data_IF_532456710793
#
_entry.id   IF_532456710793
#
_cell.length_a   1.000
_cell.length_b   1.000
_cell.length_c   1.000
_cell.angle_alpha   90.00
_cell.angle_beta   90.00
_cell.angle_gamma   90.00
#
_symmetry.space_group_name_H-M   'P 1'
#
loop_
_entity.id
_entity.type
_entity.pdbx_description
1 polymer ?
#
# COMPACT_ATOMS: atom_id res chain seq x y z
N UNK A 1 -8.05 -9.13 -31.91
CA UNK A 1 -7.42 -9.13 -30.48
C UNK A 1 -6.57 -9.95 -30.77
N UNK A 2 -5.98 -10.89 -31.35
CA UNK A 2 -4.66 -11.68 -31.25
C UNK A 2 -3.21 -10.41 -31.29
N UNK A 3 -3.50 -9.82 -32.46
CA UNK A 3 -2.75 -8.81 -32.82
C UNK A 3 -2.02 -7.82 -31.82
N UNK A 4 -3.00 -7.46 -30.90
CA UNK A 4 -3.52 -6.69 -29.41
C UNK A 4 -2.77 -7.44 -28.45
N UNK A 5 -2.88 -8.88 -28.71
CA UNK A 5 -2.15 -9.56 -27.06
C UNK A 5 -0.62 -9.32 -27.74
N UNK A 6 -0.34 -10.07 -29.21
CA UNK A 6 1.04 -10.05 -29.78
C UNK A 6 1.90 -8.75 -29.64
N UNK A 7 1.04 -7.36 -29.55
CA UNK A 7 1.73 -6.18 -29.73
C UNK A 7 2.39 -6.08 -27.89
N UNK A 8 1.52 -6.21 -27.24
CA UNK A 8 1.01 -6.65 -25.31
C UNK A 8 2.72 -7.27 -25.03
N UNK A 9 3.01 -8.23 -25.71
CA UNK A 9 4.15 -9.34 -25.75
C UNK A 9 5.10 -9.06 -26.33
N UNK A 10 5.24 -8.43 -26.76
CA UNK A 10 6.70 -8.11 -28.01
C UNK A 10 7.64 -7.02 -27.84
N UNK A 11 6.94 -5.99 -27.01
CA UNK A 11 8.28 -4.74 -26.78
C UNK A 11 8.23 -4.98 -25.66
N UNK A 12 9.88 -4.95 -24.66
CA UNK A 12 10.15 -4.58 -23.17
C UNK A 12 9.33 -3.65 -22.74
N UNK A 13 9.27 -2.35 -23.53
CA UNK A 13 8.71 -1.05 -22.53
C UNK A 13 7.19 -1.26 -22.64
N UNK A 14 6.38 -2.34 -23.02
CA UNK A 14 5.07 -2.50 -22.44
C UNK A 14 4.91 -3.68 -21.45
N UNK A 15 5.90 -4.75 -21.54
CA UNK A 15 6.08 -5.22 -20.59
C UNK A 15 6.16 -4.46 -18.74
N UNK A 16 6.98 -4.25 -19.34
CA UNK A 16 7.30 -2.53 -18.11
C UNK A 16 5.99 -1.95 -17.23
N UNK A 17 6.07 -1.72 -17.98
CA UNK A 17 4.10 -0.71 -18.14
C UNK A 17 2.88 -1.78 -17.52
N UNK A 18 2.81 -2.61 -17.59
CA UNK A 18 1.86 -3.62 -17.23
C UNK A 18 2.33 -4.39 -16.41
N UNK A 19 3.50 -4.35 -15.94
CA UNK A 19 4.05 -5.00 -14.54
C UNK A 19 3.99 -4.08 -13.39
N UNK A 20 3.77 -2.65 -13.76
CA UNK A 20 4.09 -1.91 -12.63
C UNK A 20 2.04 -1.00 -12.57
N UNK A 21 1.60 -1.43 -13.53
CA UNK A 21 -0.08 -1.42 -13.24
C UNK A 21 -0.62 -3.13 -12.60
N UNK A 22 0.17 -3.67 -12.90
CA UNK A 22 -0.50 -4.92 -12.04
C UNK A 22 0.28 -4.97 -10.58
N UNK A 23 1.46 -4.44 -10.71
CA UNK A 23 1.81 -4.04 -9.10
C UNK A 23 1.10 -2.95 -8.32
N UNK A 24 0.75 -2.00 -9.05
CA UNK A 24 -0.77 -0.76 -8.37
C UNK A 24 -1.95 -1.74 -8.12
N UNK A 25 -2.10 -2.33 -9.20
CA UNK A 25 -3.28 -3.14 -8.81
C UNK A 25 -3.75 -4.05 -7.58
N UNK A 26 -2.35 -4.84 -7.71
CA UNK A 26 -2.46 -5.79 -6.70
C UNK A 26 -1.99 -4.95 -5.07
N UNK A 27 -1.16 -3.98 -5.22
CA UNK A 27 -1.18 -3.36 -4.03
C UNK A 27 -2.10 -2.46 -3.25
N UNK A 28 -3.02 -2.07 -4.75
CA UNK A 28 -4.28 -1.54 -4.38
C UNK A 28 -5.22 -2.49 -3.62
N UNK A 29 -5.46 -3.54 -4.82
CA UNK A 29 -6.43 -4.56 -3.54
C UNK A 29 -5.77 -5.29 -2.72
N UNK A 30 -4.93 -5.69 -2.39
CA UNK A 30 -4.37 -5.73 -1.13
C UNK A 30 -4.67 -4.77 0.18
N UNK A 31 -4.57 -3.62 -0.39
CA UNK A 31 -4.95 -2.48 0.58
C UNK A 31 -6.49 -2.57 0.87
N UNK A 32 -7.28 -2.06 0.28
CA UNK A 32 -8.72 -2.45 0.04
C UNK A 32 -9.03 -3.27 1.20
N UNK A 33 -8.55 -4.77 0.62
CA UNK A 33 -8.84 -6.04 1.28
C UNK A 33 -8.61 -5.54 2.87
N UNK A 34 -7.33 -5.09 3.02
CA UNK A 34 -7.10 -5.13 4.43
C UNK A 34 -7.90 -4.11 5.30
N UNK A 35 -8.32 -2.30 4.56
CA UNK A 35 -9.05 -1.38 4.82
C UNK A 35 -10.30 -2.30 5.38
N UNK A 36 -10.64 -2.97 4.77
CA UNK A 36 -12.29 -3.40 4.62
C UNK A 36 -12.16 -4.67 6.04
N UNK A 37 -11.50 -5.52 5.84
CA UNK A 37 -11.66 -5.84 7.25
C UNK A 37 -10.90 -5.24 8.42
N UNK A 38 -10.48 -4.37 8.36
CA UNK A 38 -9.81 -3.32 9.99
C UNK A 38 -11.42 -2.34 9.77
N UNK A 39 -12.26 -2.23 8.90
CA UNK A 39 -13.32 -1.01 9.54
C UNK A 39 -14.44 -1.96 9.50
N UNK A 40 -14.48 -3.55 9.57
CA UNK A 40 -15.29 -4.72 10.13
C UNK A 40 -15.17 -4.56 11.87
N UNK A 41 -13.81 -4.71 12.15
CA UNK A 41 -12.82 -5.01 13.45
C UNK A 41 -13.55 -3.69 14.32
N UNK A 42 -13.33 -2.53 13.36
CA UNK A 42 -13.51 -1.42 13.72
C UNK A 42 -15.41 -0.98 14.24
N UNK A 43 -15.79 -1.45 13.53
CA UNK A 43 -17.33 -1.48 13.64
C UNK A 43 -17.86 -2.76 14.84
N UNK A 44 -17.24 -3.43 14.81
CA UNK A 44 -16.89 -4.97 16.01
C UNK A 44 -17.05 -4.23 17.43
N UNK A 45 -15.85 -3.58 17.88
CA UNK A 45 -15.36 -2.76 18.95
C UNK A 45 -16.00 -1.61 19.11
N UNK A 46 -16.38 -1.41 18.28
CA UNK A 46 -18.17 0.01 18.62
C UNK A 46 -19.11 -0.81 19.77
N UNK A 47 -19.46 -1.75 18.80
CA UNK A 47 -20.36 -2.64 19.53
C UNK A 47 -20.23 -3.05 20.89
N UNK A 48 -18.66 -3.77 21.00
CA UNK A 48 -18.36 -4.49 22.20
C UNK A 48 -16.79 -4.28 22.26
N UNK A 49 -16.55 -3.06 23.16
CA UNK A 49 -15.31 -2.45 23.21
C UNK A 49 -14.26 -3.66 23.57
N UNK A 50 -14.52 -4.79 24.60
CA UNK A 50 -13.85 -6.01 24.78
C UNK A 50 -13.83 -7.18 23.85
N UNK A 51 -14.59 -7.16 22.44
CA UNK A 51 -14.45 -8.30 22.21
C UNK A 51 -12.98 -8.20 21.59
N UNK A 52 -12.77 -9.69 21.56
CA UNK A 52 -11.34 -10.09 20.75
C UNK A 52 -11.33 -10.52 19.62
N UNK A 53 -10.62 -9.70 18.86
CA UNK A 53 -10.56 -10.12 17.29
C UNK A 53 -9.81 -10.85 16.78
N UNK A 54 -10.23 -11.55 16.14
CA UNK A 54 -9.65 -13.25 15.85
C UNK A 54 -8.37 -12.56 15.23
N UNK A 55 -7.71 -11.57 15.05
CA UNK A 55 -6.10 -11.33 14.39
C UNK A 55 -5.32 -11.21 15.94
N UNK A 56 -5.92 -11.18 16.96
CA UNK A 56 -5.13 -11.21 18.25
C UNK A 56 -4.39 -12.00 18.74
N UNK A 57 -3.11 -12.51 18.11
CA UNK A 57 -2.72 -14.21 18.86
C UNK A 57 -2.02 -13.94 19.82
N UNK A 58 -1.02 -12.45 20.44
CA UNK A 58 -0.54 -12.61 21.55
C UNK A 58 -0.44 -10.81 22.19
N UNK A 59 0.18 -11.04 22.99
CA UNK A 59 0.33 -9.32 23.45
C UNK A 59 1.27 -8.46 22.68
N UNK A 60 1.72 -8.85 21.54
CA UNK A 60 2.71 -7.92 20.20
C UNK A 60 1.93 -7.98 19.68
N UNK A 61 1.26 -9.07 18.89
CA UNK A 61 0.13 -8.71 17.50
C UNK A 61 -1.20 -8.90 18.18
N UNK A 62 -1.87 -7.77 18.27
CA UNK A 62 -2.93 -7.05 18.80
C UNK A 62 -3.47 -5.94 18.11
N UNK A 63 -4.62 -6.66 17.36
CA UNK A 63 -5.38 -5.68 16.21
C UNK A 63 -6.10 -4.97 17.11
N UNK A 64 -6.91 -5.36 18.16
CA UNK A 64 -7.93 -4.63 18.92
C UNK A 64 -6.86 -3.15 19.95
N UNK A 65 -5.62 -3.82 20.25
CA UNK A 65 -4.82 -3.01 20.21
C UNK A 65 -4.51 -1.83 19.75
N UNK A 66 -3.98 -2.19 18.68
CA UNK A 66 -4.51 -0.56 17.84
C UNK A 66 -5.32 -0.04 17.40
N UNK A 67 -6.57 -0.96 17.06
CA UNK A 67 -7.75 -0.04 16.90
C UNK A 67 -8.29 0.54 18.01
N UNK A 68 -8.08 0.21 19.63
CA UNK A 68 -8.69 1.16 20.15
C UNK A 68 -7.85 2.32 20.31
N UNK A 69 -6.47 2.17 19.81
CA UNK A 69 -5.94 3.79 20.24
C UNK A 69 -6.32 5.01 19.66
N UNK A 70 -6.40 5.99 20.26
CA UNK A 70 -6.80 7.38 19.67
C UNK A 70 -6.57 7.91 18.53
N UNK A 71 -5.51 7.06 17.93
CA UNK A 71 -4.74 7.00 16.77
C UNK A 71 -5.42 6.54 15.84
N UNK A 72 -6.41 5.89 15.49
CA UNK A 72 -7.22 5.22 14.59
C UNK A 72 -8.47 5.84 14.81
N UNK A 73 -8.70 6.96 15.14
CA UNK A 73 -10.09 7.42 14.93
C UNK A 73 -9.45 9.20 14.95
N UNK A 74 -8.78 9.44 14.16
CA UNK A 74 -8.08 11.17 14.13
C UNK A 74 -9.12 12.24 13.65
N UNK A 75 -9.86 12.07 12.71
CA UNK A 75 -11.09 12.43 12.18
C UNK A 75 -12.35 12.16 12.72
N UNK A 76 -12.61 11.94 13.92
CA UNK A 76 -13.81 11.16 14.75
C UNK A 76 -14.25 10.15 13.97
N UNK A 77 -13.90 9.72 13.04
CA UNK A 77 -14.33 7.87 12.61
C UNK A 77 -13.30 7.19 12.47
N UNK A 78 -12.99 5.61 12.34
CA UNK A 78 -12.19 4.80 12.15
C UNK A 78 -11.32 5.48 10.94
N UNK A 79 -10.28 5.63 10.96
CA UNK A 79 -9.34 5.81 9.92
C UNK A 79 -9.20 4.43 9.19
N UNK A 80 -9.53 3.36 8.73
CA UNK A 80 -10.12 2.14 8.14
C UNK A 80 -11.00 2.80 6.82
N UNK A 81 -12.08 3.88 7.14
CA UNK A 81 -12.99 4.30 6.42
C UNK A 81 -11.87 5.07 5.43
N UNK A 82 -10.81 5.94 5.63
CA UNK A 82 -10.07 6.35 4.85
C UNK A 82 -9.56 6.02 3.63
N UNK A 83 -9.51 4.25 3.88
CA UNK A 83 -8.45 3.91 2.86
C UNK A 83 -10.21 2.84 2.08
N UNK A 84 -10.68 2.36 2.87
CA UNK A 84 -12.28 2.09 1.99
C UNK A 84 -12.86 3.27 0.95
N UNK A 85 -12.05 4.69 0.97
CA UNK A 85 -12.62 5.44 0.17
C UNK A 85 -11.65 5.40 -1.27
N UNK A 86 -10.28 5.99 -1.01
CA UNK A 86 -9.08 6.08 -1.39
C UNK A 86 -8.91 4.75 -1.87
N UNK A 87 -8.54 3.68 -1.92
CA UNK A 87 -8.11 2.73 -2.34
C UNK A 87 -8.57 2.32 -3.55
N UNK A 88 -10.18 2.31 -3.87
CA UNK A 88 -11.09 1.56 -4.92
C UNK A 88 -10.53 2.61 -6.39
N UNK A 89 -10.41 3.68 -5.73
CA UNK A 89 -10.11 4.71 -6.96
C UNK A 89 -8.61 4.38 -7.49
N UNK A 90 -7.39 4.23 -6.30
CA UNK A 90 -6.78 3.55 -6.78
C UNK A 90 -6.29 2.09 -8.18
N UNK A 91 -7.73 1.13 -7.09
CA UNK A 91 -7.73 0.12 -8.31
C UNK A 91 -8.84 0.24 -9.57
N UNK A 92 -9.61 1.05 -9.50
CA UNK A 92 -9.78 2.12 -11.00
C UNK A 92 -9.19 2.39 -11.57
N UNK A 93 -8.32 3.57 -11.37
CA UNK A 93 -7.02 3.87 -12.36
C UNK A 93 -5.79 2.76 -12.93
N UNK A 94 -6.08 1.62 -11.86
CA UNK A 94 -5.27 0.35 -12.17
C UNK A 94 -5.51 -0.38 -13.22
N UNK A 95 -6.88 -1.27 -13.00
CA UNK A 95 -7.61 -1.63 -13.88
C UNK A 95 -7.75 -0.35 -15.11
N UNK A 96 -8.35 0.42 -15.33
CA UNK A 96 -8.13 0.85 -16.85
C UNK A 96 -6.93 1.54 -17.53
N UNK A 97 -5.50 1.59 -16.63
CA UNK A 97 -4.64 1.50 -17.32
C UNK A 97 -3.99 0.02 -17.34
N UNK A 98 -4.61 -1.12 -17.20
CA UNK A 98 -4.39 -2.32 -17.77
C UNK A 98 -4.67 -2.38 -19.18
N UNK A 99 -6.29 -1.87 -19.15
CA UNK A 99 -6.84 -1.73 -20.34
C UNK A 99 -6.32 -0.82 -21.38
N UNK A 100 -5.50 0.08 -21.01
CA UNK A 100 -4.84 0.95 -22.45
C UNK A 100 -5.33 2.30 -21.91
N UNK A 101 -6.01 2.54 -20.99
CA UNK A 101 -6.50 4.23 -21.27
C UNK A 101 -5.53 4.65 -21.05
N UNK A 102 -5.24 6.46 -21.31
CA UNK A 102 -4.62 7.35 -21.80
C UNK A 102 -4.65 8.40 -20.93
N UNK A 103 -4.54 8.19 -19.69
CA UNK A 103 -4.73 9.66 -18.71
C UNK A 103 -3.81 10.86 -18.86
N UNK A 104 -4.57 11.57 -18.92
CA UNK A 104 -3.89 13.67 -18.97
C UNK A 104 -2.46 13.57 -17.93
N UNK A 105 -1.78 14.30 -17.91
CA UNK A 105 -0.40 13.82 -16.84
C UNK A 105 -0.95 14.76 -16.04
N UNK A 106 -2.04 15.64 -15.99
CA UNK A 106 -2.09 16.51 -14.30
C UNK A 106 -3.23 15.25 -13.02
N UNK A 107 -3.82 14.68 -14.18
CA UNK A 107 -4.86 13.26 -13.36
C UNK A 107 -3.91 12.49 -13.12
N UNK A 108 -2.94 12.17 -13.90
CA UNK A 108 -1.53 11.14 -13.13
C UNK A 108 -0.64 12.03 -12.12
N UNK A 109 -0.71 13.22 -11.88
CA UNK A 109 0.12 13.92 -10.90
C UNK A 109 -0.71 13.73 -9.50
N UNK A 110 -2.00 13.79 -9.28
CA UNK A 110 -3.15 14.32 -8.95
C UNK A 110 -2.92 12.86 -8.15
N UNK A 111 -2.92 11.58 -8.71
CA UNK A 111 -2.87 10.26 -8.60
C UNK A 111 -1.89 10.19 -7.83
N UNK A 112 -0.38 10.67 -7.91
CA UNK A 112 0.61 10.40 -7.98
C UNK A 112 1.01 11.13 -6.17
N UNK A 113 0.15 12.01 -6.19
CA UNK A 113 0.01 13.09 -4.94
C UNK A 113 -0.56 12.24 -3.81
N UNK A 114 -1.64 11.87 -4.33
CA UNK A 114 -2.47 10.77 -3.28
C UNK A 114 -2.01 9.58 -2.92
N UNK A 115 -0.89 8.89 -3.64
CA UNK A 115 -0.21 8.08 -3.10
C UNK A 115 0.59 8.40 -2.34
N UNK A 116 1.58 9.30 -2.34
CA UNK A 116 2.40 10.09 -1.40
C UNK A 116 2.12 10.23 -0.39
N UNK A 117 1.07 11.10 -0.38
CA UNK A 117 0.05 11.62 0.60
C UNK A 117 -0.34 9.83 1.68
N UNK A 118 -1.01 8.88 1.32
CA UNK A 118 -1.62 7.93 1.63
C UNK A 118 -0.36 6.99 2.20
N UNK A 119 0.88 7.05 1.60
CA UNK A 119 1.99 6.53 2.23
C UNK A 119 2.47 7.49 3.57
N UNK A 120 2.64 8.55 3.38
CA UNK A 120 3.19 8.93 4.61
C UNK A 120 2.01 8.99 6.02
N UNK A 121 1.00 9.07 5.60
CA UNK A 121 -0.18 8.68 6.54
C UNK A 121 0.22 7.34 7.27
N UNK A 122 0.39 5.93 6.27
CA UNK A 122 0.61 4.83 6.55
C UNK A 122 1.31 4.60 7.42
N UNK A 123 2.79 4.93 6.85
CA UNK A 123 4.10 5.23 7.59
C UNK A 123 3.75 6.12 8.91
N UNK A 124 3.22 7.08 8.98
CA UNK A 124 2.68 7.88 10.57
C UNK A 124 2.39 6.50 11.43
N UNK A 125 0.80 6.01 11.04
CA UNK A 125 0.03 4.62 11.64
C UNK A 125 1.27 4.00 12.51
N UNK A 126 2.01 3.17 11.28
CA UNK A 126 2.82 2.27 11.64
C UNK A 126 3.78 2.74 12.67
N UNK A 127 4.64 4.40 12.84
CA UNK A 127 5.38 4.63 13.52
C UNK A 127 4.49 4.80 14.82
N UNK A 128 3.31 5.13 14.89
CA UNK A 128 2.31 4.95 16.40
C UNK A 128 2.05 3.63 16.69
N UNK A 129 1.91 2.79 16.06
CA UNK A 129 1.34 1.28 16.32
C UNK A 129 2.81 0.58 16.92
N UNK A 130 3.88 1.07 16.43
CA UNK A 130 5.21 0.37 16.49
C UNK A 130 6.43 0.66 17.84
N UNK A 131 6.08 2.60 17.77
CA UNK A 131 6.55 3.20 19.26
C UNK A 131 6.04 3.56 20.15
N UNK A 132 4.52 3.76 20.32
CA UNK A 132 3.62 4.61 21.49
C UNK A 132 3.17 3.17 21.69
N UNK A 133 2.58 2.06 21.07
CA UNK A 133 1.35 1.20 21.02
C UNK A 133 2.67 -0.65 21.72
N UNK A 134 3.58 -0.33 20.50
CA UNK A 134 3.90 -1.49 21.37
C UNK A 134 3.51 -2.79 20.76
N UNK A 135 2.52 -2.84 20.06
CA UNK A 135 1.85 -3.71 19.10
C UNK A 135 1.50 -3.40 18.11
N UNK A 136 2.04 -4.92 17.20
CA UNK A 136 1.61 -4.77 15.54
C UNK A 136 -0.11 -5.63 15.01
N UNK A 137 -0.63 -4.67 14.13
CA UNK A 137 -1.67 -5.67 13.45
C UNK A 137 -0.83 -6.55 11.90
N UNK A 138 -1.38 -7.55 11.48
CA UNK A 138 -0.91 -8.14 10.43
C UNK A 138 -1.89 -7.46 8.93
N UNK A 139 -3.15 -6.87 9.62
CA UNK A 139 -3.57 -6.16 8.62
C UNK A 139 -2.85 -4.91 8.09
N UNK A 140 -2.36 -4.05 9.53
CA UNK A 140 -2.42 -2.97 8.62
C UNK A 140 -0.65 -2.67 8.12
N UNK A 141 -0.46 -3.75 8.92
CA UNK A 141 1.82 -4.47 7.72
C UNK A 141 0.85 -4.69 6.49
N UNK A 142 -0.22 -5.15 6.00
CA UNK A 142 -0.43 -5.76 4.70
C UNK A 142 -0.90 -4.67 4.32
N UNK A 143 -1.78 -3.32 4.18
CA UNK A 143 -2.31 -2.13 4.38
C UNK A 143 -0.83 -1.18 3.84
N UNK A 144 0.37 -1.11 4.46
CA UNK A 144 1.27 -0.52 4.66
C UNK A 144 2.39 -1.18 3.58
N UNK A 145 2.11 -2.70 3.22
CA UNK A 145 3.02 -2.98 2.23
C UNK A 145 2.27 -2.59 0.62
N UNK A 146 1.06 -2.79 0.64
CA UNK A 146 -0.51 -2.34 -0.22
C UNK A 146 0.36 -0.85 -0.58
N UNK A 147 0.26 -0.03 -0.15
CA UNK A 147 0.54 1.95 -0.14
C UNK A 147 1.97 1.60 -0.85
N UNK A 148 3.31 1.19 -0.29
CA UNK A 148 4.26 0.42 -0.55
C UNK A 148 4.30 0.82 -2.19
N UNK A 149 3.56 -0.80 -2.46
CA UNK A 149 3.59 -1.48 -4.20
C UNK A 149 2.52 -0.50 -4.75
N UNK A 150 1.37 0.50 -4.05
CA UNK A 150 0.68 1.45 -5.15
C UNK A 150 2.16 2.60 -5.61
N UNK A 151 2.60 3.28 -4.38
CA UNK A 151 3.46 4.25 -4.75
C UNK A 151 4.94 3.82 -5.90
N UNK A 152 5.15 2.37 -5.39
CA UNK A 152 6.15 2.17 -6.58
C UNK A 152 5.24 1.49 -8.08
N UNK A 153 4.44 1.09 -8.10
CA UNK A 153 3.75 0.55 -9.41
C UNK A 153 2.99 2.17 -10.05
N UNK A 154 2.49 3.26 -9.16
CA UNK A 154 2.19 4.27 -10.17
C UNK A 154 3.68 5.21 -10.57
N UNK A 155 4.83 5.21 -9.35
CA UNK A 155 5.74 5.98 -9.60
C UNK A 155 6.41 5.57 -11.09
N UNK A 156 6.65 4.06 -11.38
CA UNK A 156 7.12 3.34 -12.00
C UNK A 156 6.57 3.81 -13.76
N UNK A 157 5.18 3.67 -13.08
CA UNK A 157 4.26 4.05 -14.36
C UNK A 157 4.29 5.03 -15.16
N UNK A 158 4.10 6.20 -14.27
CA UNK A 158 4.80 7.54 -14.23
C UNK A 158 5.92 8.10 -15.08
N UNK A 159 7.03 7.27 -14.23
CA UNK A 159 8.33 7.67 -15.54
C UNK A 159 8.42 6.51 -16.85
N UNK A 160 8.24 5.79 -16.51
CA UNK A 160 8.00 5.02 -18.30
C UNK A 160 7.45 5.39 -19.37
N UNK A 161 6.06 6.39 -19.03
CA UNK A 161 5.28 7.00 -19.81
C UNK A 161 5.23 8.59 -19.71
N UNK A 162 6.15 8.97 -19.25
CA UNK A 162 6.99 10.62 -19.30
C UNK A 162 5.86 11.23 -19.04
N UNK A 163 4.62 11.24 -18.05
CA UNK A 163 3.89 11.75 -17.19
C UNK A 163 4.93 12.51 -16.04
N UNK A 164 5.37 11.61 -15.32
CA UNK A 164 6.63 13.06 -13.92
C UNK A 164 8.40 12.35 -14.68
N UNK A 165 8.78 12.87 -14.65
CA UNK A 165 10.31 12.95 -14.21
C UNK A 165 11.38 12.96 -15.96
N UNK A 166 12.16 14.31 -15.50
CA UNK A 166 13.26 14.08 -16.42
C UNK A 166 14.09 12.89 -16.99
N UNK A 167 14.95 12.88 -18.10
CA UNK A 167 15.72 12.39 -18.43
C UNK A 167 16.64 11.45 -17.13
N UNK A 168 17.03 12.33 -16.56
CA UNK A 168 17.42 11.62 -15.01
C UNK A 168 16.52 10.23 -14.45
N UNK A 169 15.92 10.92 -13.96
CA UNK A 169 14.52 9.82 -13.55
C UNK A 169 14.40 8.35 -14.00
N UNK A 170 14.35 8.62 -15.47
CA UNK A 170 13.96 7.82 -16.05
C UNK A 170 15.44 6.87 -16.34
N UNK A 171 16.53 7.08 -16.39
CA UNK A 171 17.78 6.25 -16.12
C UNK A 171 17.78 5.97 -14.59
N UNK A 172 17.25 6.50 -13.65
CA UNK A 172 17.19 5.67 -12.06
C UNK A 172 16.08 4.58 -12.08
N UNK A 173 14.58 4.69 -12.92
CA UNK A 173 13.83 3.56 -12.80
C UNK A 173 14.24 2.68 -13.42
N UNK A 174 14.85 2.78 -15.25
CA UNK A 174 15.38 2.02 -15.85
C UNK A 174 16.76 1.00 -14.90
N UNK A 175 17.17 1.51 -14.33
CA UNK A 175 18.37 1.21 -13.44
C UNK A 175 18.03 -0.06 -12.77
N UNK A 176 16.31 0.07 -12.21
CA UNK A 176 16.04 -1.19 -11.50
C UNK A 176 16.12 -0.30 -9.99
N UNK A 177 16.49 0.50 -9.83
CA UNK A 177 16.81 1.45 -8.66
C UNK A 177 15.61 1.79 -7.22
N UNK A 178 14.72 1.73 -8.43
CA UNK A 178 13.48 1.57 -7.83
C UNK A 178 12.65 0.50 -6.88
N UNK A 179 12.98 -0.94 -7.67
CA UNK A 179 12.78 -2.43 -7.23
C UNK A 179 13.99 -2.33 -5.94
N UNK A 180 14.79 -2.18 -6.33
CA UNK A 180 16.01 -2.12 -5.08
C UNK A 180 15.46 -1.21 -3.88
N UNK A 181 15.05 -0.08 -3.81
CA UNK A 181 13.94 0.72 -3.05
C UNK A 181 13.38 0.28 -2.38
N UNK A 182 12.44 -0.60 -2.90
CA UNK A 182 11.57 -1.42 -2.24
C UNK A 182 11.48 -2.26 -1.80
N UNK A 183 12.55 -3.06 -2.53
CA UNK A 183 13.04 -4.70 -1.58
C UNK A 183 13.93 -3.98 -0.11
N UNK A 184 14.81 -2.98 -0.35
CA UNK A 184 15.51 -2.78 0.58
C UNK A 184 14.71 -2.12 1.66
N UNK A 185 13.54 -1.37 1.54
CA UNK A 185 12.35 -0.64 2.38
C UNK A 185 11.52 -2.24 2.96
N UNK A 186 11.02 -2.62 2.33
CA UNK A 186 10.52 -3.96 2.69
C UNK A 186 11.35 -5.10 3.72
N UNK A 187 12.71 -5.11 3.39
CA UNK A 187 13.84 -5.78 3.81
C UNK A 187 14.40 -4.92 5.38
N UNK A 188 13.95 -3.72 5.42
CA UNK A 188 14.41 -3.12 6.86
C UNK A 188 13.08 -2.84 7.55
N UNK A 189 11.87 -2.64 7.09
CA UNK A 189 10.66 -3.13 7.94
C UNK A 189 10.73 -4.54 8.92
N UNK A 190 10.86 -5.79 7.78
CA UNK A 190 11.18 -6.84 8.37
C UNK A 190 12.19 -7.15 9.05
N UNK A 191 13.41 -6.83 9.32
CA UNK A 191 14.23 -6.91 9.57
C UNK A 191 14.15 -6.01 11.52
N UNK A 192 13.49 -4.69 11.25
CA UNK A 192 12.70 -3.98 12.09
C UNK A 192 11.67 -4.94 13.28
N UNK A 193 11.04 -5.22 12.56
CA UNK A 193 10.09 -6.30 13.45
C UNK A 193 10.47 -7.24 14.00
N UNK A 194 11.66 -8.28 13.41
CA UNK A 194 12.41 -9.39 13.78
C UNK A 194 13.26 -8.83 15.02
N UNK A 195 14.09 -7.56 15.03
CA UNK A 195 14.81 -7.53 15.77
C UNK A 195 14.18 -7.02 17.42
N UNK A 196 12.94 -6.39 17.12
CA UNK A 196 11.96 -6.09 18.60
C UNK A 196 11.13 -6.74 19.11
N UNK A 197 10.67 -7.46 18.25
CA UNK A 197 9.25 -8.35 18.55
C UNK A 197 9.95 -9.97 17.89
N UNK A 198 11.10 -10.42 17.73
CA UNK A 198 11.48 -11.71 17.28
C UNK A 198 11.86 -12.49 18.41
N UNK A 199 11.93 -11.53 19.91
CA UNK A 199 12.14 -12.76 21.35
C UNK A 199 10.73 -13.00 21.90
N UNK A 200 9.54 -12.50 21.43
CA UNK A 200 8.55 -12.38 21.78
C UNK A 200 7.53 -13.47 20.92
N UNK A 201 8.10 -13.37 19.61
CA UNK A 201 7.40 -13.92 18.50
C UNK A 201 7.90 -15.60 18.68
N UNK A 202 9.38 -15.61 18.68
CA UNK A 202 9.73 -17.10 18.82
C UNK A 202 9.53 -18.03 20.01
N UNK A 203 9.74 -17.27 21.67
CA UNK A 203 9.40 -17.61 22.39
C UNK A 203 8.04 -18.61 22.82
#
# INVERSE_FOLDING_TARGET
MFDMLRKWLSNKDSKRRQFAALALLLGSGLGLLASFVLSIEALTLAKNSYAALNCDLNSVISCSAVANHWSATLLGFPNSFIGMITLPVMVTIAVALLAGAKFPKWFMWGAQLGAVAGLLFAGWMFYMSYVEIGALCPWCLTLDAGMLLVCYGLTRYNVVTGAVGGRRMRKFVDRGFDTFLLALVAVVIVVVILATFGRELFA
#
